data_IF_757458851650
#
_entry.id   IF_757458851650
#
_cell.length_a   1.000
_cell.length_b   1.000
_cell.length_c   1.000
_cell.angle_alpha   90.00
_cell.angle_beta   90.00
_cell.angle_gamma   90.00
#
_symmetry.space_group_name_H-M   'P 1'
#
loop_
_entity.id
_entity.type
_entity.pdbx_description
1 polymer ?
#
# COMPACT_ATOMS: atom_id res chain seq x y z
N UNK A 1 16.06 12.61 -1.53
CA UNK A 1 14.76 11.42 -2.26
C UNK A 1 14.92 10.49 -2.99
N UNK A 2 14.17 9.64 -1.75
CA UNK A 2 13.78 7.73 -2.29
C UNK A 2 13.14 8.19 -3.53
N UNK A 3 13.07 6.94 -4.64
CA UNK A 3 12.10 7.41 -5.54
C UNK A 3 12.43 7.91 -6.69
N UNK A 4 13.66 8.38 -7.13
CA UNK A 4 14.47 8.59 -8.25
C UNK A 4 15.65 7.94 -8.84
N UNK A 5 15.85 7.32 -10.01
CA UNK A 5 17.25 6.93 -10.35
C UNK A 5 17.79 7.93 -11.62
N UNK A 6 19.45 8.24 -11.33
CA UNK A 6 19.67 8.68 -11.80
C UNK A 6 20.06 7.79 -13.64
N UNK A 7 19.39 7.81 -14.71
CA UNK A 7 19.56 7.42 -15.61
C UNK A 7 20.42 7.52 -16.66
N UNK A 8 20.90 9.67 -17.20
CA UNK A 8 22.02 9.63 -17.83
C UNK A 8 21.38 11.39 -18.19
N UNK A 9 22.48 11.92 -19.31
CA UNK A 9 22.24 13.13 -19.85
C UNK A 9 21.00 12.82 -21.27
N UNK A 10 20.92 13.49 -21.42
CA UNK A 10 19.65 13.36 -22.59
C UNK A 10 20.35 13.78 -24.29
N UNK A 11 21.23 14.28 -23.95
CA UNK A 11 22.26 14.95 -25.44
C UNK A 11 23.87 14.62 -25.24
N UNK A 12 24.66 14.21 -26.47
CA UNK A 12 25.99 13.83 -26.52
C UNK A 12 26.65 14.89 -26.80
N UNK A 13 26.24 16.59 -26.32
CA UNK A 13 27.18 17.65 -25.96
C UNK A 13 27.29 17.89 -24.60
N UNK A 14 26.86 16.67 -23.50
CA UNK A 14 27.14 17.08 -22.19
C UNK A 14 28.11 15.13 -21.99
N UNK A 15 29.17 15.05 -22.71
CA UNK A 15 29.94 13.83 -22.71
C UNK A 15 30.85 13.85 -21.30
N UNK A 16 30.21 14.17 -20.21
CA UNK A 16 31.25 13.74 -18.97
C UNK A 16 30.69 12.08 -18.53
N UNK A 17 31.90 11.54 -19.42
CA UNK A 17 32.21 10.00 -18.76
C UNK A 17 32.69 10.33 -17.55
N UNK A 18 32.57 10.69 -16.08
CA UNK A 18 33.36 10.11 -15.01
C UNK A 18 34.42 11.32 -14.23
N UNK A 19 34.91 11.49 -15.40
CA UNK A 19 36.47 12.48 -14.99
C UNK A 19 36.54 12.82 -16.52
N UNK A 20 36.44 14.01 -16.52
CA UNK A 20 37.07 15.14 -17.77
C UNK A 20 36.86 16.03 -17.81
N UNK A 21 38.01 17.22 -18.43
CA UNK A 21 37.99 18.68 -18.02
C UNK A 21 36.91 18.96 -19.51
N UNK A 22 35.94 19.86 -18.92
CA UNK A 22 35.23 20.08 -20.63
C UNK A 22 35.10 21.76 -20.83
N UNK A 23 35.79 22.43 -22.00
CA UNK A 23 36.11 23.36 -22.65
C UNK A 23 34.70 24.37 -23.21
N UNK A 24 34.18 25.04 -22.51
CA UNK A 24 32.81 25.74 -22.41
C UNK A 24 32.88 26.87 -23.67
N UNK A 25 33.20 26.84 -24.83
CA UNK A 25 32.83 27.87 -25.93
C UNK A 25 31.67 28.22 -26.42
N UNK A 26 30.61 28.28 -26.23
CA UNK A 26 29.14 28.31 -25.96
C UNK A 26 28.14 28.14 -25.02
N UNK A 27 26.64 28.41 -25.52
CA UNK A 27 25.97 28.18 -24.25
C UNK A 27 25.44 26.93 -24.49
N UNK A 28 25.50 25.99 -23.43
CA UNK A 28 25.57 24.18 -23.55
C UNK A 28 24.41 24.25 -22.30
N UNK A 29 23.60 23.77 -23.15
CA UNK A 29 22.03 23.04 -22.07
C UNK A 29 22.34 21.53 -22.04
N UNK A 30 22.89 21.07 -20.41
CA UNK A 30 22.67 20.06 -20.58
C UNK A 30 21.45 19.46 -19.48
N UNK A 31 20.21 18.34 -19.66
CA UNK A 31 19.34 17.93 -19.43
C UNK A 31 19.76 16.58 -18.41
N UNK A 32 19.33 16.60 -17.31
CA UNK A 32 19.22 15.82 -16.26
C UNK A 32 17.73 14.89 -16.45
N UNK A 33 18.06 13.42 -17.12
CA UNK A 33 16.67 12.22 -16.80
C UNK A 33 16.99 11.50 -15.64
N UNK A 34 16.04 11.80 -15.18
CA UNK A 34 15.51 10.95 -13.86
C UNK A 34 13.97 10.08 -14.17
N UNK A 35 14.56 9.05 -14.14
CA UNK A 35 13.85 7.72 -13.95
C UNK A 35 12.83 7.98 -12.74
N UNK A 36 11.40 7.82 -12.49
CA UNK A 36 10.76 7.94 -11.74
C UNK A 36 10.99 6.10 -11.29
N UNK A 37 11.14 5.84 -9.92
CA UNK A 37 11.29 4.28 -9.33
C UNK A 37 10.05 4.52 -8.56
N UNK A 38 8.48 3.75 -9.26
CA UNK A 38 7.85 3.69 -8.34
C UNK A 38 8.13 2.84 -7.27
N UNK A 39 8.42 2.65 -6.25
CA UNK A 39 8.00 2.42 -4.94
C UNK A 39 7.35 1.81 -4.29
N UNK A 40 6.73 0.57 -4.22
CA UNK A 40 5.54 -0.27 -4.05
C UNK A 40 5.52 -0.92 -2.70
N UNK A 41 4.51 -0.87 -1.89
CA UNK A 41 4.20 -1.97 -0.97
C UNK A 41 3.09 -2.78 -0.37
N UNK A 42 3.00 -4.02 -0.39
CA UNK A 42 2.67 -4.72 -0.13
C UNK A 42 1.67 -4.74 1.24
N UNK A 43 0.30 -3.93 0.97
CA UNK A 43 -0.94 -4.64 2.45
C UNK A 43 -1.65 -6.00 2.02
N UNK A 44 -0.90 -6.50 3.26
CA UNK A 44 -1.93 -7.88 3.37
C UNK A 44 -2.86 -8.16 4.47
N UNK A 45 -4.22 -8.03 4.37
CA UNK A 45 -5.21 -8.40 5.07
C UNK A 45 -5.93 -10.04 5.46
N UNK A 46 -5.87 -10.29 6.41
CA UNK A 46 -6.50 -11.32 7.13
C UNK A 46 -7.43 -10.98 7.94
N UNK A 47 -8.57 -11.86 7.36
CA UNK A 47 -9.85 -12.19 8.08
C UNK A 47 -10.06 -13.41 8.90
N UNK A 48 -10.88 -13.47 9.90
CA UNK A 48 -11.32 -14.12 10.88
C UNK A 48 -12.75 -14.10 10.95
N UNK A 49 -13.21 -15.38 10.88
CA UNK A 49 -15.19 -15.33 11.01
C UNK A 49 -15.73 -14.82 9.40
N UNK A 50 -16.73 -14.72 9.71
CA UNK A 50 -17.75 -14.46 8.70
C UNK A 50 -17.76 -12.53 8.36
N UNK A 51 -17.40 -12.00 7.10
CA UNK A 51 -17.24 -10.94 6.99
C UNK A 51 -16.11 -10.20 5.89
N UNK A 52 -16.63 -9.02 4.94
CA UNK A 52 -15.83 -8.70 3.89
C UNK A 52 -15.11 -7.14 4.45
N UNK A 53 -13.74 -7.80 4.02
CA UNK A 53 -13.19 -6.21 4.08
C UNK A 53 -12.79 -5.92 2.82
N UNK A 54 -12.82 -4.46 2.20
CA UNK A 54 -12.32 -4.02 1.05
C UNK A 54 -11.93 -2.47 1.04
N UNK A 55 -11.11 -1.88 0.05
CA UNK A 55 -10.04 -1.26 0.52
C UNK A 55 -10.43 0.25 -0.73
N UNK A 56 -10.47 1.21 0.16
CA UNK A 56 -10.23 2.53 -1.43
C UNK A 56 -8.79 3.47 -0.92
N UNK A 57 -8.06 3.19 -2.25
CA UNK A 57 -8.06 2.92 -3.46
C UNK A 57 -8.43 1.29 -3.65
N UNK A 58 -9.40 0.69 -4.77
CA UNK A 58 -9.47 -0.61 -4.86
C UNK A 58 -8.60 -2.15 -4.90
N UNK A 59 -8.69 -2.92 -4.04
CA UNK A 59 -7.55 -3.40 -4.52
C UNK A 59 -7.41 -4.68 -3.37
N UNK A 60 -8.24 -4.97 -1.99
CA UNK A 60 -8.52 -5.76 -0.91
C UNK A 60 -9.62 -5.70 -1.47
N UNK A 61 -9.96 -6.81 -1.61
CA UNK A 61 -11.63 -7.27 -1.12
C UNK A 61 -11.98 -8.90 -0.78
N UNK A 62 -11.25 -9.07 -0.23
CA UNK A 62 -10.84 -10.45 1.00
C UNK A 62 -12.99 -10.54 1.57
N UNK A 63 -12.90 -11.87 1.28
CA UNK A 63 -14.47 -12.72 1.94
C UNK A 63 -13.61 -13.72 3.00
N UNK A 64 -14.14 -13.24 4.13
CA UNK A 64 -13.87 -14.50 5.24
C UNK A 64 -15.00 -15.59 5.38
N UNK A 65 -13.94 -16.73 5.99
CA UNK A 65 -15.32 -17.54 6.48
C UNK A 65 -15.30 -18.30 7.52
N UNK A 66 -15.91 -18.36 8.28
CA UNK A 66 -16.18 -19.09 9.65
C UNK A 66 -15.47 -19.68 9.88
N UNK A 67 -15.01 -20.50 9.22
CA UNK A 67 -14.27 -22.19 9.22
C UNK A 67 -12.96 -22.05 8.81
N UNK A 68 -12.59 -20.93 8.10
CA UNK A 68 -11.40 -20.92 7.26
C UNK A 68 -10.82 -19.24 7.83
N UNK A 69 -9.14 -18.95 7.80
CA UNK A 69 -8.82 -17.96 7.88
C UNK A 69 -8.82 -17.69 6.14
N UNK A 70 -9.26 -16.54 5.73
CA UNK A 70 -8.90 -15.71 4.59
C UNK A 70 -7.72 -14.76 4.59
N UNK A 71 -7.37 -14.86 3.39
CA UNK A 71 -5.84 -13.68 3.58
C UNK A 71 -5.87 -13.41 1.87
N UNK A 72 -6.14 -11.69 1.98
CA UNK A 72 -5.36 -11.53 0.52
C UNK A 72 -4.66 -10.35 0.60
N UNK A 73 -3.98 -9.82 -0.44
CA UNK A 73 -3.21 -8.86 -0.95
C UNK A 73 -3.01 -7.72 -1.48
N UNK A 74 -2.59 -6.56 -1.82
CA UNK A 74 -2.37 -6.16 -2.74
C UNK A 74 -1.12 -5.12 -2.33
N UNK A 75 -0.69 -4.47 -3.87
CA UNK A 75 0.52 -3.71 -3.61
C UNK A 75 0.07 -2.21 -3.76
N UNK A 76 0.65 -1.02 -3.41
CA UNK A 76 0.42 0.10 -2.90
C UNK A 76 1.23 0.99 -3.34
N UNK A 77 1.57 1.75 -4.06
CA UNK A 77 2.71 2.68 -4.23
C UNK A 77 2.80 3.57 -3.24
N UNK A 78 4.23 4.07 -2.51
CA UNK A 78 4.66 4.62 -0.97
C UNK A 78 4.09 5.73 -1.33
N UNK A 79 3.91 5.90 0.04
CA UNK A 79 3.11 7.65 0.71
C UNK A 79 1.56 6.79 0.39
N UNK A 80 0.84 5.91 -0.45
CA UNK A 80 -0.16 5.51 -0.49
C UNK A 80 -1.50 5.67 1.01
N UNK A 81 -2.40 6.21 0.55
CA UNK A 81 -3.27 6.31 2.09
C UNK A 81 -4.24 4.98 1.81
N UNK A 82 -4.24 3.82 2.49
CA UNK A 82 -5.64 3.07 1.95
C UNK A 82 -6.20 3.09 2.92
N UNK A 83 -8.07 3.60 2.50
CA UNK A 83 -8.90 3.11 3.79
C UNK A 83 -9.63 1.52 3.72
N UNK A 84 -9.53 0.76 4.61
CA UNK A 84 -10.09 -0.67 4.63
C UNK A 84 -11.45 -0.14 5.31
N UNK A 85 -12.67 -0.73 4.88
CA UNK A 85 -13.57 -1.41 5.62
C UNK A 85 -14.21 -2.40 5.85
N UNK A 86 -14.24 -3.01 6.45
CA UNK A 86 -15.15 -4.43 7.31
C UNK A 86 -16.54 -4.25 7.50
N UNK A 87 -17.68 -5.04 6.65
CA UNK A 87 -18.83 -5.42 6.82
C UNK A 87 -19.12 -6.84 7.21
N UNK A 88 -19.69 -6.87 8.19
CA UNK A 88 -19.87 -8.22 8.83
C UNK A 88 -21.14 -8.75 7.99
N UNK A 89 -20.61 -10.30 8.13
CA UNK A 89 -21.92 -10.88 7.59
C UNK A 89 -23.18 -11.14 8.45
N UNK A 90 -24.20 -11.30 7.85
CA UNK A 90 -25.31 -11.87 8.73
C UNK A 90 -24.96 -12.95 9.93
N UNK A 91 -25.39 -12.64 11.50
CA UNK A 91 -25.61 -13.03 12.63
C UNK A 91 -24.40 -12.69 13.33
N UNK A 92 -23.17 -11.80 12.11
CA UNK A 92 -21.84 -11.94 12.73
C UNK A 92 -21.64 -9.78 13.36
N UNK A 93 -20.72 -10.09 14.22
CA UNK A 93 -20.25 -8.58 14.41
C UNK A 93 -18.47 -8.04 13.87
N UNK A 94 -18.36 -7.05 13.43
CA UNK A 94 -17.26 -6.72 13.19
C UNK A 94 -16.36 -6.71 15.24
N UNK A 95 -15.34 -7.01 15.57
CA UNK A 95 -15.05 -6.51 16.56
C UNK A 95 -14.07 -6.29 16.64
N UNK A 96 -12.78 -6.18 16.09
CA UNK A 96 -11.74 -5.25 16.06
C UNK A 96 -10.50 -5.44 14.86
N UNK A 97 -9.76 -4.47 14.72
CA UNK A 97 -8.68 -4.93 13.85
C UNK A 97 -7.68 -5.27 14.57
N UNK A 98 -7.14 -6.72 14.53
CA UNK A 98 -6.12 -7.24 15.78
C UNK A 98 -5.03 -6.33 15.64
N UNK A 99 -4.01 -6.36 16.92
CA UNK A 99 -3.08 -5.80 17.08
C UNK A 99 -1.96 -5.79 16.66
N UNK A 100 -1.69 -5.69 15.03
CA UNK A 100 -1.02 -5.61 14.47
C UNK A 100 -0.73 -4.14 14.17
N UNK A 101 0.97 -3.61 14.34
CA UNK A 101 1.01 -2.22 14.36
C UNK A 101 0.67 -1.21 13.31
N UNK A 102 -0.35 -2.04 12.05
CA UNK A 102 -0.70 -1.65 10.89
C UNK A 102 -1.93 -0.81 10.63
N UNK A 103 -2.95 -1.91 11.83
CA UNK A 103 -3.92 -1.39 11.93
C UNK A 103 -4.82 -1.92 13.25
N UNK A 104 -4.92 -0.90 14.35
CA UNK A 104 -5.32 -1.35 15.50
C UNK A 104 -6.83 -0.69 15.61
N UNK A 105 -7.85 -1.36 16.18
CA UNK A 105 -9.05 -0.19 17.22
C UNK A 105 -10.10 -0.74 16.46
N UNK A 106 -11.32 -0.57 16.92
CA UNK A 106 -12.69 -1.39 16.75
C UNK A 106 -13.56 -0.60 16.16
N UNK A 107 -12.91 0.46 15.54
CA UNK A 107 -13.98 1.48 14.27
C UNK A 107 -13.96 0.01 12.72
N UNK A 108 -14.94 -0.46 12.57
CA UNK A 108 -15.15 -0.47 11.37
C UNK A 108 -14.44 0.06 9.77
N UNK A 109 -13.97 1.01 9.95
CA UNK A 109 -13.22 1.77 9.08
C UNK A 109 -11.90 2.23 9.64
N UNK A 110 -10.73 2.12 8.79
CA UNK A 110 -9.52 2.41 9.26
C UNK A 110 -8.34 3.03 8.03
N UNK A 111 -7.46 3.72 8.53
CA UNK A 111 -6.45 4.43 7.80
C UNK A 111 -5.17 3.67 7.76
N UNK A 112 -4.86 3.32 6.67
CA UNK A 112 -3.46 2.61 6.41
C UNK A 112 -2.47 3.41 5.46
N UNK A 113 -1.68 4.00 5.90
CA UNK A 113 -0.44 5.09 4.86
C UNK A 113 0.33 3.73 4.38
N UNK A 114 0.84 3.67 3.35
CA UNK A 114 2.05 2.62 2.70
C UNK A 114 3.15 3.20 2.67
N UNK A 115 4.02 3.37 3.93
CA UNK A 115 5.56 3.40 3.93
C UNK A 115 6.21 2.05 3.82
N UNK A 116 5.75 1.27 3.83
CA UNK A 116 6.41 -0.21 4.30
C UNK A 116 5.43 -1.35 3.70
N UNK A 117 5.81 -2.38 3.74
CA UNK A 117 4.85 -3.98 3.42
C UNK A 117 3.89 -3.88 4.78
N UNK A 118 2.30 -4.16 4.36
CA UNK A 118 1.94 -3.50 6.46
C UNK A 118 1.41 -4.77 6.04
N UNK A 119 0.52 -5.05 7.59
CA UNK A 119 -0.31 -6.63 7.72
C UNK A 119 -1.58 -5.86 8.70
N UNK A 120 -3.00 -6.22 7.89
CA UNK A 120 -3.81 -6.27 9.32
C UNK A 120 -4.95 -7.13 9.17
N UNK A 121 -5.01 -7.49 10.16
CA UNK A 121 -6.06 -8.57 10.80
C UNK A 121 -7.43 -8.36 10.95
N UNK A 122 -8.65 -8.52 10.16
CA UNK A 122 -10.26 -8.22 10.75
C UNK A 122 -10.47 -9.21 11.46
N UNK A 123 -11.13 -9.05 12.53
CA UNK A 123 -11.82 -10.27 13.66
C UNK A 123 -13.17 -10.14 13.13
N UNK A 124 -14.03 -10.80 12.68
CA UNK A 124 -15.71 -10.96 13.11
C UNK A 124 -16.08 -11.87 14.01
N UNK A 125 -16.61 -11.75 14.91
CA UNK A 125 -17.36 -12.89 15.75
C UNK A 125 -18.92 -12.79 15.91
N UNK A 126 -19.13 -14.38 15.72
CA UNK A 126 -20.38 -14.55 15.95
C UNK A 126 -21.61 -13.70 17.03
N UNK A 127 -22.65 -12.69 16.18
CA UNK A 127 -23.26 -12.50 17.76
C UNK A 127 -24.40 -13.05 17.91
N UNK A 128 -24.17 -13.80 19.02
CA UNK A 128 -25.61 -14.45 19.41
C UNK A 128 -27.54 -13.50 19.23
N UNK A 129 -26.87 -12.44 19.62
CA UNK A 129 -27.66 -11.80 19.55
C UNK A 129 -28.17 -10.91 18.80
N UNK A 130 -27.66 -11.44 17.64
CA UNK A 130 -27.45 -10.42 16.22
C UNK A 130 -28.39 -10.81 15.24
N UNK A 131 -29.02 -12.05 15.83
CA UNK A 131 -30.25 -12.88 14.86
C UNK A 131 -31.47 -12.04 15.50
N UNK A 132 -32.01 -10.80 14.82
CA UNK A 132 -33.67 -10.35 15.40
C UNK A 132 -34.43 -10.07 14.02
#
# INVERSE_FOLDING_TARGET
NEGSVFKGWSDDSCNISRSGSLIINANITCIATFDAVLVQHTLTVDVTGEGTVTSSPVGISCSGNPNVRTNCNQSYADGTQVTLTAVASEGYRFDEWGDVSSCSGTAASTKVTMDADKFCSAVFVKCGDCIK
#
